data_IF_001143918734
#
_entry.id   IF_001143918734
#
_cell.length_a   1.000
_cell.length_b   1.000
_cell.length_c   1.000
_cell.angle_alpha   90.00
_cell.angle_beta   90.00
_cell.angle_gamma   90.00
#
_symmetry.space_group_name_H-M   'P 1'
#
loop_
_entity.id
_entity.type
_entity.pdbx_description
1 polymer ?
#
# COMPACT_ATOMS: atom_id res chain seq x y z
N UNK A 1 -48.27 -50.08 -29.29
CA UNK A 1 -47.14 -49.63 -28.06
C UNK A 1 -46.10 -49.37 -28.20
N UNK A 2 -45.34 -48.10 -28.68
CA UNK A 2 -44.10 -47.63 -27.88
C UNK A 2 -43.19 -48.42 -27.81
N UNK A 3 -41.87 -47.88 -28.06
CA UNK A 3 -41.67 -46.60 -27.73
C UNK A 3 -40.20 -45.89 -28.92
N UNK A 4 -40.03 -44.80 -28.30
CA UNK A 4 -38.74 -44.34 -29.32
C UNK A 4 -37.46 -44.85 -28.58
N UNK A 5 -36.62 -44.80 -29.86
CA UNK A 5 -35.13 -44.68 -29.50
C UNK A 5 -34.77 -43.50 -28.78
N UNK A 6 -34.83 -43.12 -27.68
CA UNK A 6 -33.38 -41.82 -27.73
C UNK A 6 -31.93 -42.76 -27.65
N UNK A 7 -31.26 -41.82 -28.37
CA UNK A 7 -30.13 -41.57 -28.62
C UNK A 7 -29.42 -40.75 -27.37
N UNK A 8 -28.88 -41.27 -26.29
CA UNK A 8 -28.43 -40.63 -25.53
C UNK A 8 -27.13 -40.46 -25.57
N UNK A 9 -26.26 -39.29 -26.06
CA UNK A 9 -25.43 -39.22 -25.94
C UNK A 9 -24.85 -38.44 -24.55
N UNK A 10 -23.92 -39.43 -24.09
CA UNK A 10 -23.45 -39.50 -23.18
C UNK A 10 -21.70 -38.26 -23.56
N UNK A 11 -22.18 -37.40 -23.43
CA UNK A 11 -20.62 -36.20 -23.11
C UNK A 11 -19.99 -36.11 -21.98
N UNK A 12 -18.67 -36.22 -22.03
CA UNK A 12 -17.93 -36.85 -20.83
C UNK A 12 -18.10 -35.51 -19.84
N UNK A 13 -18.13 -35.63 -18.77
CA UNK A 13 -18.35 -34.28 -17.79
C UNK A 13 -16.81 -33.88 -17.92
N UNK A 14 -16.18 -32.73 -18.32
CA UNK A 14 -15.15 -31.43 -18.18
C UNK A 14 -14.38 -32.31 -16.43
N UNK A 15 -13.33 -32.93 -16.28
CA UNK A 15 -12.59 -32.57 -15.17
C UNK A 15 -12.27 -31.09 -15.19
N UNK A 16 -12.93 -30.47 -13.89
CA UNK A 16 -12.25 -29.30 -13.15
C UNK A 16 -10.77 -29.23 -13.24
N UNK A 17 -10.98 -27.89 -14.23
CA UNK A 17 -9.11 -27.63 -14.20
C UNK A 17 -8.32 -27.02 -12.61
N UNK A 18 -7.84 -28.16 -11.80
CA UNK A 18 -7.34 -27.52 -10.59
C UNK A 18 -6.51 -25.84 -11.00
N UNK A 19 -7.06 -25.08 -10.18
CA UNK A 19 -5.72 -23.98 -10.60
C UNK A 19 -4.46 -24.33 -10.14
N UNK A 20 -3.48 -23.75 -11.45
CA UNK A 20 -2.16 -23.90 -10.98
C UNK A 20 -1.76 -23.46 -9.90
N UNK A 21 -0.58 -24.53 -9.04
CA UNK A 21 -0.04 -23.62 -7.79
C UNK A 21 0.37 -22.80 -7.85
N UNK A 22 0.04 -22.11 -7.30
CA UNK A 22 0.61 -20.34 -6.80
C UNK A 22 1.99 -20.93 -6.19
N UNK A 23 3.13 -20.08 -6.82
CA UNK A 23 4.65 -20.17 -6.18
C UNK A 23 4.12 -19.86 -4.98
N UNK A 24 5.21 -20.63 -3.48
CA UNK A 24 5.17 -19.82 -2.19
C UNK A 24 5.54 -18.61 -2.10
N UNK A 25 4.89 -17.75 -1.76
CA UNK A 25 5.16 -16.40 -1.51
C UNK A 25 5.79 -16.29 -0.33
N UNK A 26 6.94 -15.84 -0.19
CA UNK A 26 8.03 -15.22 1.09
C UNK A 26 7.64 -13.80 1.83
N UNK A 27 6.42 -14.63 2.40
CA UNK A 27 5.84 -13.52 3.52
C UNK A 27 6.63 -13.34 4.51
N UNK A 28 7.72 -13.85 5.06
CA UNK A 28 8.83 -13.40 5.94
C UNK A 28 9.99 -12.21 5.28
N UNK A 29 10.31 -12.34 4.27
CA UNK A 29 10.72 -11.17 3.80
C UNK A 29 10.31 -10.43 3.18
N UNK A 30 9.04 -10.62 3.16
CA UNK A 30 7.93 -9.02 2.78
C UNK A 30 7.92 -8.46 4.03
N UNK A 31 7.53 -8.93 5.18
CA UNK A 31 7.79 -8.65 6.89
C UNK A 31 8.72 -7.83 7.05
N UNK A 32 9.66 -8.27 6.68
CA UNK A 32 11.25 -7.65 6.92
C UNK A 32 11.41 -6.26 6.46
N UNK A 33 11.05 -6.69 4.63
CA UNK A 33 11.19 -5.59 4.17
C UNK A 33 9.94 -4.04 4.30
N UNK A 34 8.86 -4.68 5.07
CA UNK A 34 8.18 -3.94 4.94
C UNK A 34 8.47 -2.71 6.04
N UNK A 35 8.86 -3.60 7.39
CA UNK A 35 9.87 -2.62 8.66
C UNK A 35 10.35 -1.60 7.93
N UNK A 36 11.68 -2.00 6.97
CA UNK A 36 12.83 -1.51 6.47
C UNK A 36 12.35 -0.27 6.38
N UNK A 37 11.33 -0.57 5.40
CA UNK A 37 11.02 0.53 3.95
C UNK A 37 9.82 1.71 4.95
N UNK A 38 9.22 1.31 6.11
CA UNK A 38 8.63 2.25 6.77
C UNK A 38 9.32 2.60 7.82
N UNK A 39 10.46 2.68 8.50
CA UNK A 39 11.59 2.79 9.34
C UNK A 39 12.09 4.23 8.33
N UNK A 40 12.43 3.82 6.89
CA UNK A 40 13.05 4.71 6.67
C UNK A 40 12.20 5.64 5.65
N UNK A 41 10.73 5.63 6.00
CA UNK A 41 9.50 6.30 5.43
C UNK A 41 9.97 7.51 6.65
N UNK A 42 9.77 6.78 7.91
CA UNK A 42 9.33 7.54 9.44
C UNK A 42 10.37 9.31 9.35
N UNK A 43 11.78 8.29 9.18
CA UNK A 43 13.29 9.24 9.21
C UNK A 43 12.75 9.91 8.17
N UNK A 44 12.79 10.01 7.13
CA UNK A 44 12.24 10.64 5.97
C UNK A 44 11.03 11.62 6.58
N UNK A 45 10.33 11.20 6.80
CA UNK A 45 8.99 11.92 7.24
C UNK A 45 9.60 13.05 8.24
N UNK A 46 10.25 12.59 9.36
CA UNK A 46 10.41 13.41 10.28
C UNK A 46 11.60 14.30 10.57
N UNK A 47 12.11 14.50 9.31
CA UNK A 47 13.06 15.39 8.55
C UNK A 47 12.12 16.68 8.27
N UNK A 48 11.10 15.96 7.64
CA UNK A 48 10.18 17.20 6.94
C UNK A 48 9.35 17.86 8.22
N UNK A 49 9.19 16.91 9.33
CA UNK A 49 8.11 17.74 10.12
C UNK A 49 9.26 18.58 10.87
N UNK A 50 10.86 18.17 10.93
CA UNK A 50 11.31 19.32 11.85
C UNK A 50 11.68 20.72 11.12
N UNK A 51 11.93 20.50 9.62
CA UNK A 51 11.59 21.60 8.82
C UNK A 51 10.18 22.46 8.12
N UNK A 52 8.98 21.77 9.30
CA UNK A 52 7.88 22.45 8.61
C UNK A 52 7.29 24.34 8.84
N UNK A 53 8.19 24.31 9.97
CA UNK A 53 7.67 25.71 10.32
C UNK A 53 8.30 26.81 9.48
N UNK A 54 9.67 26.44 8.59
CA UNK A 54 10.57 27.57 7.74
C UNK A 54 9.44 27.17 6.82
N UNK A 55 8.98 26.05 6.21
CA UNK A 55 8.01 25.43 5.03
C UNK A 55 6.92 26.14 5.26
N UNK A 56 5.85 26.62 6.59
CA UNK A 56 4.46 26.88 6.53
C UNK A 56 5.33 28.24 6.27
N UNK A 57 5.94 28.67 6.82
CA UNK A 57 6.35 30.27 7.20
C UNK A 57 6.68 31.19 5.66
N UNK A 58 7.27 30.20 4.79
CA UNK A 58 7.85 30.57 3.65
C UNK A 58 6.27 30.29 2.28
N UNK A 59 5.59 29.55 2.57
CA UNK A 59 4.25 28.85 2.00
C UNK A 59 4.98 28.00 0.98
N UNK A 60 6.31 27.23 1.46
CA UNK A 60 6.92 26.79 0.18
C UNK A 60 7.08 25.18 0.05
N UNK A 61 6.28 24.68 0.42
CA UNK A 61 5.68 23.36 0.95
C UNK A 61 6.10 22.43 -0.61
N UNK A 62 5.73 23.60 -1.61
CA UNK A 62 6.29 22.37 -3.01
C UNK A 62 6.91 23.21 -3.53
N UNK A 63 7.94 23.88 -3.61
CA UNK A 63 8.79 25.18 -4.39
C UNK A 63 10.54 24.70 -3.37
N UNK A 64 10.48 24.14 -2.18
CA UNK A 64 11.86 23.78 -1.11
C UNK A 64 12.46 22.92 -1.77
N UNK A 65 13.87 22.33 -1.07
CA UNK A 65 14.45 20.86 -1.21
C UNK A 65 13.96 20.15 -0.75
N UNK A 66 12.48 20.14 -0.09
CA UNK A 66 12.17 19.47 0.94
C UNK A 66 10.62 18.19 -0.42
N UNK A 67 10.81 19.15 -1.20
CA UNK A 67 9.66 18.44 -2.49
C UNK A 67 10.05 16.48 -2.12
N UNK A 68 11.04 16.81 -2.62
CA UNK A 68 12.11 15.14 -3.39
C UNK A 68 11.86 14.52 -2.20
N UNK A 69 12.39 15.09 -1.07
CA UNK A 69 12.47 14.28 0.77
C UNK A 69 10.88 13.64 1.03
N UNK A 70 10.01 14.68 0.53
CA UNK A 70 8.20 14.39 0.74
C UNK A 70 7.72 13.73 -0.31
N UNK A 71 7.93 13.41 -1.53
CA UNK A 71 8.05 12.38 -2.39
C UNK A 71 8.49 11.00 -2.10
N UNK A 72 9.89 11.10 -1.62
CA UNK A 72 11.10 10.04 -1.51
C UNK A 72 9.74 8.97 0.05
N UNK A 73 9.59 10.34 1.25
CA UNK A 73 9.20 9.81 2.27
C UNK A 73 7.70 8.99 2.19
N UNK A 74 7.07 9.67 0.89
CA UNK A 74 5.71 8.89 0.06
C UNK A 74 5.51 7.66 -0.08
N UNK A 75 6.91 7.47 -0.97
CA UNK A 75 7.10 5.84 -2.21
C UNK A 75 7.31 5.18 -0.83
N UNK A 76 8.33 5.28 0.23
CA UNK A 76 8.96 4.59 1.10
C UNK A 76 7.65 4.09 1.81
N UNK A 77 6.86 5.02 2.29
CA UNK A 77 5.83 4.69 3.07
C UNK A 77 4.84 3.94 2.61
N UNK A 78 4.56 4.17 1.56
CA UNK A 78 3.54 3.49 0.65
C UNK A 78 3.68 1.36 0.24
N UNK A 79 5.21 1.67 -0.28
CA UNK A 79 5.55 0.69 -0.56
C UNK A 79 5.94 -0.21 1.40
N UNK A 80 6.63 -0.02 2.16
CA UNK A 80 6.12 -0.63 3.88
C UNK A 80 5.14 -1.21 3.79
N UNK A 81 3.85 -0.35 3.61
CA UNK A 81 2.38 -0.42 3.86
C UNK A 81 1.87 -1.42 3.49
N UNK A 82 2.22 -1.12 1.69
CA UNK A 82 1.62 -2.41 0.86
C UNK A 82 2.18 -3.98 1.36
N UNK A 83 3.57 -4.09 1.57
CA UNK A 83 4.36 -5.15 1.77
C UNK A 83 3.84 -5.75 3.37
N UNK A 84 3.47 -4.43 4.12
CA UNK A 84 3.00 -5.09 5.77
C UNK A 84 1.48 -5.42 5.60
N UNK A 85 0.94 -4.78 4.82
CA UNK A 85 -0.56 -5.70 5.01
C UNK A 85 -0.57 -7.25 4.01
N UNK A 86 0.14 -7.13 3.18
CA UNK A 86 0.36 -8.51 2.84
C UNK A 86 0.67 -9.75 3.24
N UNK A 87 1.94 -9.10 4.05
CA UNK A 87 2.62 -9.73 4.72
C UNK A 87 2.19 -10.36 6.36
N UNK A 88 1.25 -9.48 6.45
CA UNK A 88 0.19 -10.13 7.72
C UNK A 88 -0.12 -11.12 8.31
N UNK A 89 -0.50 -11.99 6.93
CA UNK A 89 -0.72 -13.62 7.27
C UNK A 89 0.45 -14.44 7.46
N UNK A 90 1.84 -14.17 7.67
CA UNK A 90 3.08 -14.89 8.20
C UNK A 90 2.86 -15.43 9.08
N UNK A 91 3.29 -16.40 9.40
CA UNK A 91 3.07 -17.19 10.27
C UNK A 91 4.30 -17.02 11.47
N UNK A 92 5.69 -17.18 10.87
CA UNK A 92 6.73 -15.84 11.75
C UNK A 92 6.85 -14.52 11.30
N UNK A 93 6.33 -14.11 10.31
CA UNK A 93 7.00 -12.85 10.05
C UNK A 93 5.28 -11.81 10.18
N UNK A 94 4.27 -12.17 11.21
CA UNK A 94 3.11 -11.32 10.84
C UNK A 94 3.03 -10.36 12.06
N UNK A 95 3.68 -10.39 13.15
CA UNK A 95 4.06 -9.48 13.72
C UNK A 95 4.87 -8.20 13.65
N UNK A 96 5.99 -8.28 12.78
CA UNK A 96 6.78 -7.07 12.29
C UNK A 96 6.20 -6.64 10.97
N UNK A 97 5.32 -7.27 10.38
CA UNK A 97 4.15 -6.78 8.95
C UNK A 97 3.89 -5.87 9.87
N UNK A 98 3.03 -6.38 10.61
CA UNK A 98 1.82 -5.14 11.53
C UNK A 98 2.98 -4.37 11.87
N UNK A 99 3.97 -4.20 12.74
CA UNK A 99 4.41 -2.99 12.92
C UNK A 99 4.82 -1.66 11.94
N UNK A 100 5.32 -2.96 10.60
CA UNK A 100 5.86 -1.73 9.38
C UNK A 100 4.84 -1.62 9.18
N UNK A 101 3.61 -1.81 8.69
CA UNK A 101 2.79 -0.98 8.53
C UNK A 101 2.03 -0.26 9.09
N UNK A 102 1.77 -0.13 10.80
CA UNK A 102 1.45 0.69 11.56
C UNK A 102 2.34 1.79 11.74
N UNK A 103 3.68 1.88 11.26
CA UNK A 103 4.90 2.99 11.24
C UNK A 103 4.43 3.62 9.95
N UNK A 104 4.71 3.21 8.59
CA UNK A 104 4.19 3.65 7.48
C UNK A 104 2.77 4.34 7.62
N UNK A 105 2.13 3.77 8.10
CA UNK A 105 0.46 4.46 7.84
C UNK A 105 0.42 6.13 8.43
N UNK A 106 0.78 6.61 9.51
CA UNK A 106 1.06 7.72 10.34
C UNK A 106 1.26 8.54 8.89
N UNK A 107 2.83 8.52 8.78
CA UNK A 107 3.20 9.92 7.57
C UNK A 107 2.04 9.28 6.35
N UNK A 108 2.00 8.00 5.86
CA UNK A 108 0.14 8.29 5.09
C UNK A 108 -0.47 9.17 4.82
N UNK A 109 -1.06 9.19 5.61
CA UNK A 109 -2.19 9.69 6.35
C UNK A 109 -1.87 10.74 6.45
N UNK A 110 -0.77 11.71 6.88
CA UNK A 110 -0.27 13.06 7.38
C UNK A 110 -0.11 13.61 5.34
N UNK A 111 0.67 12.79 4.58
CA UNK A 111 0.66 13.22 3.10
C UNK A 111 -0.38 13.37 2.24
N UNK A 112 -1.27 12.36 3.08
CA UNK A 112 -2.75 12.17 1.79
C UNK A 112 -3.37 13.65 2.54
N UNK A 113 -3.85 13.83 3.75
CA UNK A 113 -4.35 15.15 4.04
C UNK A 113 -3.63 16.56 3.62
N UNK A 114 -2.55 16.42 4.18
CA UNK A 114 -1.65 17.47 2.86
C UNK A 114 -1.84 17.71 1.43
N UNK A 115 -2.11 16.19 0.92
CA UNK A 115 -2.51 16.78 -0.75
C UNK A 115 -3.65 16.67 -0.89
N UNK A 116 -4.89 16.43 -0.38
CA UNK A 116 -6.32 17.08 -0.52
C UNK A 116 -6.12 18.19 0.06
N UNK A 117 -5.65 18.75 1.00
CA UNK A 117 -5.44 20.12 1.16
C UNK A 117 -5.33 20.81 -0.25
N UNK A 118 -4.21 20.76 -0.30
CA UNK A 118 -3.70 21.20 -1.54
C UNK A 118 -4.43 21.20 -2.57
N UNK A 119 -5.54 20.01 -3.05
CA UNK A 119 -6.05 19.73 -4.58
C UNK A 119 -7.31 20.47 -3.99
N UNK A 120 -7.90 21.19 -2.89
CA UNK A 120 -8.99 21.78 -2.29
C UNK A 120 -8.82 23.16 -3.04
N UNK A 121 -7.45 23.81 -2.16
CA UNK A 121 -6.86 25.19 -2.54
C UNK A 121 -7.26 25.31 -4.23
N UNK A 122 -6.33 24.57 -4.99
CA UNK A 122 -6.41 24.44 -6.54
C UNK A 122 -7.47 24.24 -7.18
N UNK A 123 -8.74 23.76 -6.58
CA UNK A 123 -10.15 23.75 -7.02
C UNK A 123 -10.99 25.09 -6.48
N UNK A 124 -10.04 25.77 -5.73
CA UNK A 124 -11.06 27.09 -5.30
C UNK A 124 -12.29 26.72 -4.45
N UNK A 125 -12.38 25.20 -3.72
CA UNK A 125 -12.89 24.70 -2.89
C UNK A 125 -12.22 25.31 -1.37
N UNK A 126 -12.48 26.46 -0.85
CA UNK A 126 -12.32 26.54 0.63
C UNK A 126 -12.81 26.07 1.35
N UNK A 127 -11.74 25.20 2.45
CA UNK A 127 -12.34 24.60 3.79
C UNK A 127 -13.20 25.69 4.36
N UNK A 128 -14.12 25.13 4.74
CA UNK A 128 -14.75 26.45 5.82
C UNK A 128 -13.85 26.20 7.17
#
# INVERSE_FOLDING_TARGET
MTELDKTSTSKPAAKPVSPSPKAPVNRQGQAVASLMFSLLGILSFLYILNHLNEVIKYNSIFTSKLKPVMITSFILNIIGFALGIRARHSARGGGIAIVGATFASIPLGICVVILLVFILKLTGVQPL
#
